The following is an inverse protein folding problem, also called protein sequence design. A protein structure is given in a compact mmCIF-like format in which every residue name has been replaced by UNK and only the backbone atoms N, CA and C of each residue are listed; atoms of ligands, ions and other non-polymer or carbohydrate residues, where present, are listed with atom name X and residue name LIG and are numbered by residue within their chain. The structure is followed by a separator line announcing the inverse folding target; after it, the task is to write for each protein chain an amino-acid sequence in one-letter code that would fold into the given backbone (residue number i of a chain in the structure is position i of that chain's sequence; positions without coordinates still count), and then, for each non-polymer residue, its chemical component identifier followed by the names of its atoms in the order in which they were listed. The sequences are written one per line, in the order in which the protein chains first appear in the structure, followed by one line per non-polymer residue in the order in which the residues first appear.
data_IF_461691180995
#
_entry.id   IF_461691180995
#
_cell.length_a   1.000
_cell.length_b   1.000
_cell.length_c   1.000
_cell.angle_alpha   90.00
_cell.angle_beta   90.00
_cell.angle_gamma   90.00
#
_symmetry.space_group_name_H-M   'P 1'
#
loop_
_entity.id
_entity.type
_entity.pdbx_description
1 polymer ?
#
# COMPACT_ATOMS: atom_id res chain seq x y z
N UNK A 1 10.35 -8.85 21.59
CA UNK A 1 9.59 -8.01 22.97
C UNK A 1 10.98 -7.83 23.83
N UNK A 2 11.27 -8.75 24.38
CA UNK A 2 12.42 -8.66 25.76
C UNK A 2 13.45 -8.16 25.26
N UNK A 3 13.97 -8.48 24.24
CA UNK A 3 15.51 -8.44 24.04
C UNK A 3 15.27 -6.61 23.59
N UNK A 4 14.30 -6.14 22.71
CA UNK A 4 14.45 -4.93 22.65
C UNK A 4 14.29 -4.06 24.01
N UNK A 5 13.50 -4.01 24.98
CA UNK A 5 13.63 -3.47 25.80
C UNK A 5 14.89 -3.59 26.65
N UNK A 6 15.53 -4.70 26.51
CA UNK A 6 17.06 -4.72 27.18
C UNK A 6 17.88 -4.16 26.33
N UNK A 7 17.98 -3.94 25.31
CA UNK A 7 19.08 -3.64 24.35
C UNK A 7 19.00 -2.12 24.21
N UNK A 8 17.47 -0.98 24.53
CA UNK A 8 16.80 0.37 25.10
C UNK A 8 17.73 0.46 26.17
N UNK A 9 17.61 -0.49 27.32
CA UNK A 9 18.37 -0.23 28.76
C UNK A 9 16.88 0.34 29.44
N UNK A 10 15.64 -0.54 29.25
CA UNK A 10 15.04 -0.67 29.99
C UNK A 10 14.40 -1.60 31.24
N UNK A 11 14.12 -1.02 31.94
CA UNK A 11 13.80 -1.93 33.16
C UNK A 11 13.39 -3.40 33.28
N UNK A 12 13.34 -4.11 33.80
CA UNK A 12 12.44 -5.55 33.49
C UNK A 12 11.44 -5.88 33.86
N UNK A 13 10.73 -5.09 34.30
CA UNK A 13 9.26 -4.90 34.20
C UNK A 13 8.70 -4.63 32.90
N UNK A 14 9.51 -3.31 32.11
CA UNK A 14 9.03 -2.75 30.68
C UNK A 14 9.31 -3.97 29.88
N UNK A 15 10.53 -4.32 30.47
CA UNK A 15 10.71 -5.84 29.35
C UNK A 15 9.84 -7.07 29.11
N UNK A 16 9.45 -7.53 30.13
CA UNK A 16 8.33 -8.19 29.98
C UNK A 16 6.94 -8.21 29.82
N UNK A 17 6.59 -6.42 30.13
CA UNK A 17 5.54 -5.89 29.30
C UNK A 17 5.59 -6.15 28.13
N UNK A 18 7.01 -5.59 27.21
CA UNK A 18 7.11 -5.92 26.06
C UNK A 18 7.29 -7.22 25.23
N UNK A 19 7.40 -7.98 26.22
CA UNK A 19 7.72 -9.10 25.80
C UNK A 19 6.13 -10.27 25.61
N UNK A 20 5.12 -9.36 26.94
CA UNK A 20 3.84 -10.29 27.06
C UNK A 20 3.20 -9.95 25.85
N UNK A 21 2.87 -8.66 25.90
CA UNK A 21 2.21 -7.83 24.67
C UNK A 21 2.78 -7.96 23.01
N UNK A 22 3.98 -7.96 22.63
CA UNK A 22 4.59 -8.65 21.96
C UNK A 22 3.91 -10.35 21.24
N UNK A 23 3.71 -11.17 22.72
CA UNK A 23 3.71 -12.60 22.44
C UNK A 23 1.81 -12.75 22.22
N UNK A 24 1.10 -11.63 22.75
CA UNK A 24 -0.64 -11.80 22.77
C UNK A 24 -0.84 -11.43 21.50
N UNK A 25 0.14 -10.47 20.69
CA UNK A 25 0.02 -9.58 19.35
C UNK A 25 0.52 -11.12 17.96
N UNK A 26 1.24 -11.70 18.45
CA UNK A 26 1.72 -12.43 17.39
C UNK A 26 0.95 -13.81 17.93
N UNK A 27 0.59 -14.71 18.89
CA UNK A 27 -0.64 -15.94 18.73
C UNK A 27 -1.59 -15.57 17.97
N UNK A 28 -2.06 -14.56 17.96
CA UNK A 28 -3.40 -13.85 17.44
C UNK A 28 -3.17 -13.62 15.97
N UNK A 29 -2.07 -13.66 15.42
CA UNK A 29 -1.94 -14.14 14.04
C UNK A 29 -2.06 -15.16 13.29
N UNK A 30 -1.98 -15.27 12.30
CA UNK A 30 -1.56 -16.67 11.10
C UNK A 30 0.05 -16.53 11.04
N UNK A 31 1.19 -17.32 11.09
CA UNK A 31 2.22 -17.20 10.24
C UNK A 31 3.64 -17.02 11.62
N UNK A 32 4.66 -16.73 11.52
CA UNK A 32 5.77 -16.25 12.44
C UNK A 32 6.63 -15.23 12.19
N UNK A 33 7.41 -14.59 11.27
CA UNK A 33 7.94 -13.36 11.47
C UNK A 33 6.44 -12.44 10.99
N UNK A 34 5.59 -12.26 9.66
CA UNK A 34 4.57 -11.51 9.73
C UNK A 34 4.06 -11.46 10.71
N UNK A 35 3.65 -11.93 12.10
CA UNK A 35 2.84 -12.12 12.96
C UNK A 35 3.09 -10.98 13.74
N UNK A 36 4.43 -11.22 14.25
CA UNK A 36 5.25 -9.68 14.97
C UNK A 36 4.74 -8.54 14.79
N UNK A 37 4.51 -7.79 15.96
CA UNK A 37 4.36 -6.51 16.02
C UNK A 37 5.26 -5.21 15.49
N UNK A 38 4.78 -4.47 15.04
CA UNK A 38 5.85 -3.01 14.69
C UNK A 38 5.47 -2.73 16.30
N UNK A 39 7.16 -1.52 15.84
CA UNK A 39 7.24 -0.90 17.70
C UNK A 39 5.85 0.37 17.76
N UNK A 40 5.49 0.78 16.58
CA UNK A 40 4.27 1.58 16.84
C UNK A 40 2.92 0.99 17.08
N UNK A 41 2.59 0.00 16.53
CA UNK A 41 1.74 -1.57 16.78
C UNK A 41 2.22 -1.70 18.09
N UNK A 42 2.92 -2.48 18.88
CA UNK A 42 3.46 -2.45 20.32
C UNK A 42 2.93 -1.23 21.41
N UNK A 43 3.66 -0.14 20.37
CA UNK A 43 3.41 1.32 22.01
C UNK A 43 1.35 1.67 21.84
N UNK A 44 1.00 1.09 20.58
CA UNK A 44 -0.36 1.74 20.79
C UNK A 44 -1.11 0.87 21.64
N UNK A 45 -0.86 -0.45 21.32
CA UNK A 45 -0.81 -1.53 22.61
C UNK A 45 -1.08 -1.39 23.88
N UNK A 46 0.10 -0.77 24.01
CA UNK A 46 0.25 -1.28 25.68
C UNK A 46 -0.24 1.03 26.24
N UNK A 47 -0.07 1.67 25.31
CA UNK A 47 -0.80 3.12 25.60
C UNK A 47 -2.37 2.66 26.14
N UNK A 48 -3.04 2.32 24.65
CA UNK A 48 -4.50 2.65 24.65
C UNK A 48 -5.26 1.45 24.75
N UNK A 49 -4.99 0.41 25.03
CA UNK A 49 -5.29 -0.98 25.23
C UNK A 49 -6.34 -1.42 23.95
N UNK A 50 -6.87 -2.27 23.84
CA UNK A 50 -7.55 -2.88 22.90
C UNK A 50 -8.70 -2.71 22.92
N UNK A 51 -9.91 -2.57 21.60
CA UNK A 51 -11.45 -1.86 21.81
C UNK A 51 -12.01 -3.41 21.59
N UNK A 52 -11.17 -4.50 20.90
CA UNK A 52 -11.30 -5.79 20.81
C UNK A 52 -11.15 -6.63 21.33
N UNK A 53 -11.72 -7.70 22.02
CA UNK A 53 -10.78 -8.51 23.25
C UNK A 53 -9.85 -9.60 22.03
N UNK A 54 -10.80 -9.88 20.69
CA UNK A 54 -10.01 -11.11 20.01
C UNK A 54 -9.16 -9.89 19.35
N UNK A 55 -8.03 -9.49 19.60
CA UNK A 55 -6.93 -8.85 18.70
C UNK A 55 -6.83 -8.89 17.66
N UNK A 56 -7.22 -10.26 16.84
CA UNK A 56 -7.14 -9.96 15.44
C UNK A 56 -8.59 -9.53 14.78
N UNK A 57 -8.86 -9.12 15.48
CA UNK A 57 -10.62 -7.84 15.05
C UNK A 57 -10.35 -6.73 15.38
N UNK A 58 -8.90 -6.92 15.78
CA UNK A 58 -8.99 -5.03 16.66
C UNK A 58 -8.62 -4.41 14.83
N UNK A 59 -9.50 -3.61 14.50
CA UNK A 59 -9.60 -2.51 13.29
C UNK A 59 -8.36 -1.57 14.01
N UNK A 60 -8.25 -0.99 14.65
CA UNK A 60 -6.87 -0.39 14.87
C UNK A 60 -5.46 -0.84 15.12
N UNK A 61 -5.41 -1.73 15.51
CA UNK A 61 -4.34 -2.71 15.67
C UNK A 61 -3.79 -3.00 14.45
N UNK A 62 -4.82 -3.50 13.26
CA UNK A 62 -4.52 -4.54 12.03
C UNK A 62 -4.04 -2.75 11.16
N UNK A 63 -5.17 -2.11 11.29
CA UNK A 63 -4.38 -0.86 10.80
C UNK A 63 -3.02 -0.22 10.73
N UNK A 64 -2.49 -0.22 12.07
CA UNK A 64 -1.09 0.13 12.42
C UNK A 64 -0.16 -1.03 12.07
N UNK A 65 -0.47 -2.09 12.31
CA UNK A 65 0.08 -3.28 11.71
C UNK A 65 0.63 -3.16 10.17
N UNK A 66 -0.61 -2.95 9.04
CA UNK A 66 -0.34 -2.95 7.83
C UNK A 66 0.57 -1.75 6.94
N UNK A 67 0.17 -0.58 8.20
CA UNK A 67 0.98 0.79 7.60
C UNK A 67 2.52 0.86 8.09
N UNK A 68 2.77 0.06 9.04
CA UNK A 68 4.00 -0.01 9.04
C UNK A 68 4.73 -1.09 9.75
N UNK A 69 4.69 -2.18 8.88
CA UNK A 69 5.30 -3.24 8.56
C UNK A 69 5.88 -3.75 6.81
N UNK A 70 5.30 -2.37 6.12
CA UNK A 70 5.35 -2.16 4.87
C UNK A 70 6.97 -1.51 5.12
N UNK A 71 7.98 -2.57 4.28
CA UNK A 71 9.01 -1.74 4.16
C UNK A 71 9.44 -1.03 2.68
N UNK A 72 9.31 0.40 3.70
CA UNK A 72 9.54 1.35 2.21
C UNK A 72 10.44 2.87 2.40
N UNK A 73 11.31 2.77 3.34
CA UNK A 73 11.98 3.78 3.50
C UNK A 73 12.98 4.19 2.64
N UNK A 74 12.03 4.89 1.03
CA UNK A 74 12.72 5.30 -0.25
C UNK A 74 13.11 6.29 -0.02
N UNK A 75 14.34 6.93 0.63
CA UNK A 75 15.09 8.32 0.55
C UNK A 75 14.43 8.99 -0.77
N UNK A 76 14.71 8.39 -2.40
CA UNK A 76 14.61 9.05 -3.51
C UNK A 76 13.90 8.46 -4.35
N UNK A 77 12.70 8.51 -4.92
CA UNK A 77 12.13 7.89 -6.35
C UNK A 77 11.70 8.76 -6.84
N UNK A 78 12.06 7.77 -8.20
CA UNK A 78 12.25 8.00 -9.49
C UNK A 78 10.83 7.78 -9.96
N UNK A 79 9.62 8.12 -10.57
CA UNK A 79 8.62 7.73 -10.78
C UNK A 79 8.12 7.54 -12.16
N UNK A 80 7.92 6.40 -12.85
CA UNK A 80 7.09 6.69 -14.12
C UNK A 80 5.68 6.42 -14.36
N UNK A 81 4.82 7.53 -14.37
CA UNK A 81 3.64 6.88 -14.56
C UNK A 81 2.52 7.18 -15.61
N UNK A 82 2.16 6.13 -15.58
CA UNK A 82 1.16 5.75 -16.75
C UNK A 82 -0.21 5.06 -16.40
N UNK A 83 -0.37 5.34 -15.45
CA UNK A 83 -1.88 4.85 -14.60
C UNK A 83 -2.96 5.28 -15.85
N UNK A 84 -3.06 6.69 -16.76
CA UNK A 84 -4.23 6.97 -17.17
C UNK A 84 -4.95 5.85 -17.95
N UNK A 85 -6.28 6.03 -17.76
CA UNK A 85 -7.42 5.22 -18.01
C UNK A 85 -8.15 5.65 -19.22
N UNK A 86 -8.81 7.15 -18.85
CA UNK A 86 -10.04 7.57 -19.38
C UNK A 86 -9.11 8.13 -20.69
N UNK A 87 -7.92 8.93 -20.30
CA UNK A 87 -7.48 9.44 -21.50
C UNK A 87 -6.64 8.45 -22.96
N UNK A 88 -6.50 7.57 -21.95
CA UNK A 88 -6.25 6.55 -23.21
C UNK A 88 -7.75 5.92 -24.14
N UNK A 89 -8.32 5.70 -23.30
CA UNK A 89 -9.74 5.28 -24.23
C UNK A 89 -10.29 6.13 -24.83
N UNK A 90 -9.96 7.76 -24.44
CA UNK A 90 -10.39 8.77 -25.44
C UNK A 90 -9.60 8.67 -26.67
N UNK A 91 -7.94 8.72 -26.51
CA UNK A 91 -7.17 8.31 -27.54
C UNK A 91 -7.42 7.76 -28.68
N UNK A 92 -8.01 6.36 -27.76
CA UNK A 92 -8.30 5.19 -29.05
C UNK A 92 -9.04 5.44 -29.60
N UNK A 93 -10.49 5.47 -28.77
CA UNK A 93 -11.76 6.38 -29.99
C UNK A 93 -11.64 6.71 -30.81
N UNK A 94 -10.60 7.94 -30.56
CA UNK A 94 -10.35 8.97 -31.43
C UNK A 94 -9.71 8.45 -32.83
N UNK A 95 -8.77 7.42 -32.68
CA UNK A 95 -7.93 6.85 -33.80
C UNK A 95 -8.83 5.54 -34.01
N UNK A 96 -10.07 5.39 -33.63
CA UNK A 96 -10.80 4.10 -34.25
C UNK A 96 -10.18 2.67 -33.58
N UNK A 97 -9.41 2.56 -32.72
CA UNK A 97 -8.18 1.56 -32.29
C UNK A 97 -8.78 1.06 -31.41
N UNK A 98 -8.02 -0.27 -31.65
CA UNK A 98 -8.49 -1.14 -30.39
C UNK A 98 -7.93 -0.91 -28.80
N UNK A 99 -9.07 -1.19 -27.83
CA UNK A 99 -8.47 -0.80 -26.77
C UNK A 99 -6.96 -1.96 -25.99
N UNK A 100 -7.31 -3.13 -26.36
CA UNK A 100 -6.10 -3.95 -26.04
C UNK A 100 -4.65 -3.02 -26.11
N UNK A 101 -4.47 -2.26 -27.52
CA UNK A 101 -3.37 -1.08 -27.67
C UNK A 101 -2.85 -0.53 -26.48
N UNK A 102 -4.10 -0.39 -25.76
CA UNK A 102 -3.61 0.49 -24.58
C UNK A 102 -3.03 -0.62 -23.33
N UNK A 103 -2.74 -1.41 -23.36
CA UNK A 103 -2.30 -2.46 -22.79
C UNK A 103 -0.46 -2.74 -23.34
N UNK A 104 -1.13 -3.28 -24.61
CA UNK A 104 0.34 -3.16 -25.30
C UNK A 104 1.32 -1.81 -24.99
N UNK A 105 0.54 -0.87 -25.06
CA UNK A 105 1.42 0.59 -24.84
C UNK A 105 2.25 0.59 -23.40
N UNK A 106 1.35 -0.32 -22.01
CA UNK A 106 1.79 0.51 -20.96
C UNK A 106 2.52 -0.96 -20.56
N UNK A 107 2.72 -1.77 -21.41
CA UNK A 107 3.49 -3.10 -21.87
C UNK A 107 5.62 -2.43 -22.21
N UNK A 108 5.03 -1.51 -22.98
CA UNK A 108 6.02 -1.12 -23.63
C UNK A 108 6.97 -0.22 -22.69
N UNK A 109 5.62 0.84 -22.04
CA UNK A 109 6.39 2.04 -20.43
C UNK A 109 6.82 1.30 -19.69
N UNK A 110 6.78 -0.67 -19.08
CA UNK A 110 7.83 -1.18 -18.33
C UNK A 110 8.67 -1.70 -18.28
N UNK A 111 8.96 -2.08 -20.51
CA UNK A 111 10.56 -2.34 -20.68
C UNK A 111 11.06 -1.21 -20.41
N UNK A 112 10.66 -0.03 -20.52
CA UNK A 112 10.97 1.49 -20.80
C UNK A 112 11.79 1.49 -19.18
N UNK A 113 10.62 1.97 -18.29
CA UNK A 113 11.21 1.72 -17.03
C UNK A 113 12.18 0.80 -16.43
N UNK A 114 12.26 -0.64 -16.95
CA UNK A 114 13.08 -1.37 -16.67
C UNK A 114 14.44 -1.33 -16.84
N UNK A 115 14.19 -0.96 -18.79
CA UNK A 115 16.03 -0.47 -19.13
C UNK A 115 16.59 0.89 -18.25
N UNK A 116 15.90 1.63 -18.25
CA UNK A 116 15.96 3.03 -17.69
C UNK A 116 16.38 2.58 -15.78
N UNK A 117 16.11 1.85 -15.22
CA UNK A 117 16.27 1.72 -13.99
C UNK A 117 17.65 0.72 -14.04
N UNK A 118 17.67 -0.08 -14.54
CA UNK A 118 18.61 -1.19 -14.86
C UNK A 118 19.03 -1.70 -13.13
N UNK A 119 17.87 -2.30 -12.76
CA UNK A 119 17.91 -3.13 -11.48
C UNK A 119 18.35 -1.86 -10.39
N UNK A 120 18.56 -0.32 -10.50
CA UNK A 120 19.25 0.25 -9.22
C UNK A 120 17.57 0.39 -8.09
N UNK A 121 18.44 0.75 -7.18
CA UNK A 121 16.76 1.33 -5.91
C UNK A 121 16.68 2.80 -6.78
N UNK A 122 15.53 3.09 -5.89
CA UNK A 122 14.71 4.07 -5.81
C UNK A 122 13.74 4.78 -7.54
N UNK A 123 13.96 3.89 -8.07
CA UNK A 123 12.58 3.62 -9.30
C UNK A 123 11.44 3.24 -9.25
N UNK A 124 10.18 3.36 -9.86
CA UNK A 124 9.16 2.95 -9.69
C UNK A 124 8.08 3.41 -11.22
N UNK A 125 6.90 2.92 -10.59
CA UNK A 125 5.86 2.78 -11.66
C UNK A 125 4.70 3.12 -10.77
N UNK A 126 3.89 4.16 -11.68
CA UNK A 126 2.35 3.78 -11.68
C UNK A 126 1.52 3.48 -12.25
N UNK A 127 1.06 2.61 -12.44
CA UNK A 127 0.00 1.47 -13.29
C UNK A 127 -0.80 1.26 -12.27
N UNK A 128 -2.42 1.75 -13.42
CA UNK A 128 -3.63 0.91 -12.88
C UNK A 128 -3.60 -0.50 -13.42
N UNK A 129 -4.88 -1.05 -12.56
CA UNK A 129 -5.07 -2.85 -12.93
C UNK A 129 -6.13 -2.67 -14.32
N UNK A 130 -6.90 -1.85 -14.49
CA UNK A 130 -8.11 -1.50 -15.78
C UNK A 130 -7.55 -2.26 -17.01
N UNK A 131 -5.88 -2.01 -17.05
CA UNK A 131 -5.68 -2.18 -18.65
C UNK A 131 -3.86 -2.52 -18.45
N UNK A 132 -3.59 -2.78 -16.97
CA UNK A 132 -2.06 -2.82 -16.53
C UNK A 132 -2.29 -4.10 -15.55
N UNK A 133 -2.64 -5.11 -15.43
CA UNK A 133 -2.86 -6.12 -14.21
C UNK A 133 -2.10 -7.13 -14.87
N UNK A 134 -1.72 -7.29 -15.80
CA UNK A 134 -0.37 -8.19 -16.38
C UNK A 134 0.61 -7.69 -16.22
N UNK A 135 1.04 -6.00 -16.06
CA UNK A 135 2.19 -5.32 -16.21
C UNK A 135 2.05 -5.36 -14.77
N UNK A 136 1.19 -4.90 -13.80
CA UNK A 136 1.27 -4.66 -12.23
C UNK A 136 1.69 -6.36 -11.53
N UNK A 137 1.60 -7.60 -12.26
CA UNK A 137 2.23 -8.62 -11.84
C UNK A 137 3.62 -9.19 -12.42
N UNK A 138 4.08 -8.48 -13.87
CA UNK A 138 5.36 -8.93 -14.11
C UNK A 138 6.36 -7.70 -13.24
N UNK A 139 5.84 -6.23 -12.92
CA UNK A 139 6.45 -5.73 -12.28
C UNK A 139 7.04 -5.84 -10.75
N UNK A 140 6.36 -7.02 -10.51
CA UNK A 140 6.41 -7.44 -9.03
C UNK A 140 7.31 -8.30 -8.65
N UNK A 141 8.11 -8.69 -9.98
CA UNK A 141 8.75 -9.51 -10.05
C UNK A 141 10.70 -8.73 -9.77
N UNK A 142 10.77 -7.50 -9.97
CA UNK A 142 11.44 -6.53 -10.81
C UNK A 142 11.74 -6.27 -9.54
N UNK A 143 12.93 -5.02 -9.16
CA UNK A 143 13.19 -4.18 -7.63
C UNK A 143 12.36 -3.11 -8.05
N UNK A 144 11.10 -2.61 -8.67
CA UNK A 144 10.36 -1.54 -8.65
C UNK A 144 9.71 -1.21 -7.39
N UNK A 145 9.47 0.29 -6.86
CA UNK A 145 8.57 0.48 -6.26
C UNK A 145 7.72 0.57 -6.95
N UNK A 146 5.98 0.19 -7.02
CA UNK A 146 4.81 -0.09 -7.51
C UNK A 146 3.55 0.70 -6.94
N UNK A 147 3.17 1.64 -7.56
CA UNK A 147 1.92 2.07 -7.07
C UNK A 147 0.54 1.94 -7.26
N UNK A 148 -0.66 1.71 -7.31
CA UNK A 148 -1.64 1.42 -8.02
C UNK A 148 -2.24 2.38 -7.50
N UNK A 149 -3.15 3.08 -8.19
CA UNK A 149 -4.60 4.14 -8.16
C UNK A 149 -5.33 3.00 -7.49
N UNK A 150 -6.08 3.52 -6.15
CA UNK A 150 -7.58 2.70 -5.98
C UNK A 150 -8.78 3.46 -5.93
N UNK A 151 -8.92 4.90 -6.43
CA UNK A 151 -9.86 5.75 -6.84
C UNK A 151 -10.55 5.36 -8.06
N UNK A 152 -11.74 5.45 -8.24
CA UNK A 152 -11.92 5.82 -9.31
C UNK A 152 -11.60 7.06 -10.68
N UNK A 153 -11.67 6.98 -11.38
CA UNK A 153 -11.06 7.99 -12.18
C UNK A 153 -12.42 9.18 -12.35
N UNK A 154 -12.01 10.61 -12.13
CA UNK A 154 -12.61 11.61 -11.88
C UNK A 154 -13.50 11.47 -10.89
N UNK A 155 -14.06 10.62 -9.56
CA UNK A 155 -14.18 10.57 -8.93
C UNK A 155 -14.32 12.54 -7.55
N UNK A 156 -15.21 12.98 -7.24
CA UNK A 156 -15.74 13.54 -6.49
C UNK A 156 -17.22 13.94 -5.68
N UNK A 157 -16.73 12.60 -4.66
CA UNK A 157 -15.98 12.82 -3.46
C UNK A 157 -14.93 11.44 -3.94
N UNK A 158 -14.09 11.09 -3.74
CA UNK A 158 -13.49 9.75 -3.96
C UNK A 158 -14.22 8.71 -3.79
N UNK A 159 -14.92 8.00 -4.72
CA UNK A 159 -15.17 6.69 -4.54
C UNK A 159 -14.33 5.71 -4.97
N UNK A 160 -13.85 4.25 -4.50
CA UNK A 160 -13.20 3.84 -4.73
C UNK A 160 -13.68 2.33 -5.77
N UNK A 161 -12.55 1.86 -6.81
CA UNK A 161 -12.96 1.24 -7.53
C UNK A 161 -13.53 -0.41 -6.88
N UNK A 162 -14.49 -1.20 -7.54
CA UNK A 162 -15.07 -3.33 -7.15
C UNK A 162 -13.90 -3.77 -6.14
N UNK A 163 -12.83 -3.65 -6.70
CA UNK A 163 -11.59 -4.38 -6.43
C UNK A 163 -11.05 -3.83 -4.96
N UNK A 164 -11.12 -2.88 -4.52
CA UNK A 164 -10.67 -2.41 -3.67
C UNK A 164 -11.96 -1.97 -2.55
N UNK A 165 -13.10 -1.62 -2.80
CA UNK A 165 -14.60 -1.57 -2.14
C UNK A 165 -14.32 -0.56 -1.47
N UNK A 166 -15.64 -0.40 -0.70
CA UNK A 166 -16.00 0.74 0.14
C UNK A 166 -15.51 1.11 1.47
N UNK A 167 -15.07 -0.04 2.21
CA UNK A 167 -14.21 0.06 3.31
C UNK A 167 -12.61 -0.52 2.90
N UNK A 168 -12.17 -0.36 2.04
CA UNK A 168 -10.98 -0.69 1.49
C UNK A 168 -9.91 -1.73 2.04
N UNK A 169 -11.15 -3.30 1.87
CA UNK A 169 -10.70 -4.53 2.15
C UNK A 169 -10.17 -5.12 1.15
N UNK A 170 -10.13 -4.78 -0.09
CA UNK A 170 -9.63 -5.00 -1.13
C UNK A 170 -8.04 -4.76 -1.13
N UNK A 171 -7.88 -3.75 -0.96
CA UNK A 171 -6.41 -3.83 -0.75
C UNK A 171 -5.81 -4.78 0.39
N UNK A 172 -6.19 -5.34 0.80
CA UNK A 172 -5.40 -6.62 1.44
C UNK A 172 -4.99 -7.88 0.44
N UNK A 173 -5.77 -7.86 -0.30
CA UNK A 173 -5.46 -8.92 -1.23
C UNK A 173 -4.34 -8.60 -2.51
N UNK A 174 -3.81 -6.85 -2.28
CA UNK A 174 -2.79 -6.37 -3.26
C UNK A 174 -1.31 -6.86 -2.92
N UNK A 175 -0.59 -7.03 -3.25
CA UNK A 175 1.18 -7.58 -2.92
C UNK A 175 1.43 -6.43 -2.10
N UNK A 176 2.05 -7.32 -1.00
CA UNK A 176 2.74 -6.10 -0.11
C UNK A 176 3.92 -5.44 -0.67
N UNK A 177 4.13 -5.34 -2.12
CA UNK A 177 4.98 -3.95 -2.57
C UNK A 177 4.55 -3.30 -3.42
N UNK A 178 3.05 -3.17 -3.51
CA UNK A 178 2.22 -2.38 -3.72
C UNK A 178 1.41 -1.64 -2.99
N UNK A 179 2.12 -0.05 -3.53
CA UNK A 179 1.90 1.16 -2.68
C UNK A 179 0.67 1.94 -3.46
N UNK A 180 -0.60 2.15 -2.42
CA UNK A 180 -1.88 3.01 -2.23
C UNK A 180 -1.40 4.17 -3.19
N UNK A 181 -1.88 4.57 -4.28
CA UNK A 181 -1.90 5.82 -4.94
C UNK A 181 -3.31 6.47 -5.42
N UNK A 182 -3.77 7.77 -4.47
CA UNK A 182 -4.37 8.44 -4.46
C UNK A 182 -4.91 9.51 -4.86
N UNK A 183 -5.39 9.90 -5.64
CA UNK A 183 -5.90 11.16 -6.55
C UNK A 183 -6.73 12.10 -5.91
N UNK A 184 -6.96 13.00 -4.55
CA UNK A 184 -7.95 13.84 -4.31
C UNK A 184 -7.96 15.19 -4.85
N UNK A 185 -9.35 15.36 -5.00
CA UNK A 185 -9.20 16.72 -6.05
C UNK A 185 -10.02 17.05 -4.48
N UNK A 186 -9.11 18.30 -4.32
CA UNK A 186 -9.24 19.29 -3.07
C UNK A 186 -9.18 20.53 -3.14
N UNK A 187 -10.42 21.49 -3.01
CA UNK A 187 -10.37 23.04 -3.29
C UNK A 187 -10.78 23.79 -2.08
N UNK A 188 -9.99 24.04 -1.49
CA UNK A 188 -10.03 24.76 -0.23
C UNK A 188 -11.25 25.76 0.07
N UNK A 189 -12.01 26.12 -1.18
CA UNK A 189 -12.70 27.65 -1.26
C UNK A 189 -14.13 26.90 -1.20
N UNK A 190 -14.05 24.86 -1.63
CA UNK A 190 -15.45 24.52 -1.88
C UNK A 190 -15.51 23.70 -0.72
N UNK A 191 -17.12 24.36 0.38
CA UNK A 191 -16.99 23.37 1.28
C UNK A 191 -17.60 21.46 1.24
N UNK A 192 -18.11 21.79 0.32
CA UNK A 192 -17.95 19.91 -0.46
C UNK A 192 -17.05 19.25 0.26
N UNK A 193 -15.91 19.66 -0.88
CA UNK A 193 -14.44 19.24 -0.48
C UNK A 193 -14.25 19.41 0.75
N UNK A 194 -14.19 19.79 1.87
CA UNK A 194 -13.92 19.54 2.93
C UNK A 194 -14.77 18.55 4.06
N UNK A 195 -15.57 17.93 3.87
CA UNK A 195 -16.28 16.76 4.29
C UNK A 195 -15.97 15.57 3.93
#
# INVERSE_FOLDING_TARGET
GLLRGWLKNKNWETCLDFANACGAIAVSRHGCTPSYPSWEELSFFLKKGIKNPVLRKDQDLENIHWSTTRKGNIKKILIFAFDHRTQFEQLVNKLNSSKKKISLFKNLCLKAALKVSNKKNGFGIICDDLYGREILHKASDHNLWIARPAELPKSCPVQFGNDVGENCYGLIEWPKNHIVKLLCYFNPKDTESIK
#
